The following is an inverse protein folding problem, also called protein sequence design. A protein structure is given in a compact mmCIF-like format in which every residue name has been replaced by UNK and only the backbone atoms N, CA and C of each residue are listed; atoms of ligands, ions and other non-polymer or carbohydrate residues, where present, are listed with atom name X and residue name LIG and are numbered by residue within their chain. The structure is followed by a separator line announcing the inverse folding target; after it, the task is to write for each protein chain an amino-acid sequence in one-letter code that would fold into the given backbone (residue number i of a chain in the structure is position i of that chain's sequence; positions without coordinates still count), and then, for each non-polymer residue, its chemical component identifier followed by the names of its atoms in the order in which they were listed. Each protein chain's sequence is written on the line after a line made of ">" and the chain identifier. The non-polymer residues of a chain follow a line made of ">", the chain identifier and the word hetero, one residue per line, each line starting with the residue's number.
data_IF_034290825315
#
_entry.id   IF_034290825315
#
_cell.length_a   1.000
_cell.length_b   1.000
_cell.length_c   1.000
_cell.angle_alpha   90.00
_cell.angle_beta   90.00
_cell.angle_gamma   90.00
#
_symmetry.space_group_name_H-M   'P 1'
#
loop_
_entity.id
_entity.type
_entity.pdbx_description
1 polymer ?
#
# COMPACT_ATOMS: atom_id res chain seq x y z
N UNK A 1 0.06 -4.48 19.17
CA UNK A 1 0.11 -5.07 18.01
C UNK A 1 1.03 -4.37 17.23
N UNK A 2 1.68 -5.05 16.02
CA UNK A 2 2.84 -5.01 15.40
C UNK A 2 1.83 -4.46 14.08
N UNK A 3 2.67 -3.15 13.52
CA UNK A 3 1.85 -2.31 12.36
C UNK A 3 1.79 -3.44 10.91
N UNK A 4 0.97 -3.42 10.56
CA UNK A 4 0.79 -3.89 9.39
C UNK A 4 1.09 -2.89 7.75
N UNK A 5 0.35 -1.81 8.20
CA UNK A 5 0.36 -1.29 6.73
C UNK A 5 0.96 0.25 7.26
N UNK A 6 2.15 0.79 6.70
CA UNK A 6 3.39 1.89 6.45
C UNK A 6 3.30 2.51 5.19
N UNK A 7 2.62 3.90 5.65
CA UNK A 7 3.21 4.92 4.71
C UNK A 7 4.40 4.97 3.57
N UNK A 8 4.29 5.62 2.93
CA UNK A 8 6.02 5.37 1.85
C UNK A 8 6.89 6.23 2.79
N UNK A 9 6.09 7.72 3.94
CA UNK A 9 7.00 8.38 4.62
C UNK A 9 7.77 8.09 6.06
N UNK A 10 6.78 6.40 5.88
CA UNK A 10 7.31 5.74 7.13
C UNK A 10 7.90 4.80 6.91
N UNK A 11 9.33 4.75 8.22
CA UNK A 11 10.65 3.49 7.93
C UNK A 11 12.08 4.37 8.37
N UNK A 12 12.47 3.59 8.18
CA UNK A 12 13.93 4.00 8.19
C UNK A 12 14.51 3.16 6.95
N UNK A 13 16.19 4.35 6.46
CA UNK A 13 16.74 3.69 5.47
C UNK A 13 16.28 2.18 4.86
N UNK A 14 16.26 1.55 3.72
CA UNK A 14 16.02 0.58 3.14
C UNK A 14 16.12 -0.65 3.74
N UNK A 15 14.36 -0.98 4.79
CA UNK A 15 14.61 -2.17 4.99
C UNK A 15 13.57 -2.96 3.87
N UNK A 16 14.36 -3.56 2.75
CA UNK A 16 13.96 -4.88 2.02
C UNK A 16 13.04 -5.82 2.37
N UNK A 17 14.00 -6.52 3.85
CA UNK A 17 13.12 -7.49 4.12
C UNK A 17 11.67 -7.17 4.61
N UNK A 18 11.29 -6.45 5.46
CA UNK A 18 9.80 -5.31 5.39
C UNK A 18 8.92 -5.13 4.60
N UNK A 19 9.67 -4.17 4.15
CA UNK A 19 9.15 -3.66 2.92
C UNK A 19 8.81 -4.06 1.29
N UNK A 20 9.49 -4.93 1.41
CA UNK A 20 10.29 -5.86 -0.44
C UNK A 20 10.82 -4.52 -1.01
N UNK A 21 11.32 -5.39 -2.22
CA UNK A 21 12.27 -4.38 -2.67
C UNK A 21 11.44 -3.14 -3.46
N UNK A 22 10.23 -3.00 -4.06
CA UNK A 22 9.26 -2.01 -4.34
C UNK A 22 9.02 -0.85 -3.36
N UNK A 23 8.39 -1.66 -2.61
CA UNK A 23 8.01 -0.58 -1.27
C UNK A 23 9.15 0.46 -0.49
N UNK A 24 10.52 -0.52 -0.76
CA UNK A 24 11.96 0.00 -0.35
C UNK A 24 12.32 1.05 -1.24
N UNK A 25 12.14 0.93 -2.11
CA UNK A 25 12.46 1.93 -3.30
C UNK A 25 11.87 3.02 -3.25
N UNK A 26 10.21 3.02 -3.22
CA UNK A 26 9.25 3.82 -2.91
C UNK A 26 9.29 4.57 -1.75
N UNK A 27 9.99 4.44 -0.57
CA UNK A 27 10.09 4.61 0.55
C UNK A 27 11.55 5.73 0.46
N UNK A 28 12.11 5.42 0.00
CA UNK A 28 13.72 5.70 -0.32
C UNK A 28 13.50 6.82 -1.24
N UNK A 29 12.71 7.03 -2.34
CA UNK A 29 12.54 7.91 -3.35
C UNK A 29 11.77 8.98 -2.98
N UNK A 30 10.43 8.62 -1.78
CA UNK A 30 9.75 9.51 -1.08
C UNK A 30 10.59 10.26 -0.08
N UNK A 31 11.31 9.87 0.61
CA UNK A 31 12.59 10.18 1.42
C UNK A 31 13.44 11.52 0.87
N UNK A 32 13.56 11.57 -0.81
CA UNK A 32 14.46 11.79 -1.22
C UNK A 32 13.87 13.32 -1.97
N UNK A 33 12.79 13.41 -1.49
CA UNK A 33 11.53 14.70 -2.16
C UNK A 33 11.49 14.27 -3.72
N UNK A 34 11.58 12.93 -4.09
CA UNK A 34 11.17 12.73 -5.60
C UNK A 34 9.68 12.80 -5.85
N UNK A 35 9.31 13.28 -7.02
CA UNK A 35 7.52 12.95 -7.52
C UNK A 35 7.07 11.38 -7.45
N UNK A 36 6.98 11.36 -6.12
CA UNK A 36 6.43 9.96 -6.31
C UNK A 36 4.70 9.98 -5.91
N UNK A 37 3.96 9.15 -6.53
CA UNK A 37 2.34 9.50 -6.32
C UNK A 37 2.68 8.75 -4.30
N UNK A 38 2.09 9.72 -3.42
CA UNK A 38 1.60 9.59 -2.44
C UNK A 38 1.14 7.91 -2.41
N UNK A 39 1.24 7.02 -1.24
CA UNK A 39 0.69 5.51 -0.67
C UNK A 39 1.46 4.80 0.26
N UNK A 40 1.04 3.71 0.52
CA UNK A 40 1.44 2.96 1.63
C UNK A 40 1.70 1.48 1.29
N UNK A 41 2.37 0.87 1.96
CA UNK A 41 3.23 -0.71 1.89
C UNK A 41 2.43 -1.54 3.09
N UNK A 42 2.23 -2.71 2.25
CA UNK A 42 1.40 -3.76 3.43
C UNK A 42 3.02 -4.25 3.63
N UNK A 43 3.35 -4.87 4.70
CA UNK A 43 4.71 -5.25 5.15
C UNK A 43 4.73 -7.02 4.84
N UNK A 44 6.02 -7.59 4.41
CA UNK A 44 6.52 -8.72 4.46
C UNK A 44 5.65 -9.36 5.65
N UNK A 45 5.76 -9.45 6.58
CA UNK A 45 4.75 -10.03 8.31
C UNK A 45 3.99 -9.91 7.90
N UNK A 46 3.30 -8.75 7.22
CA UNK A 46 1.64 -9.00 7.45
C UNK A 46 1.30 -9.83 6.17
N UNK A 47 1.74 -10.21 5.26
CA UNK A 47 1.70 -11.28 4.12
C UNK A 47 2.12 -13.03 5.00
N UNK A 48 2.88 -13.07 5.59
CA UNK A 48 3.73 -13.94 6.77
C UNK A 48 2.18 -14.42 7.63
N UNK A 49 1.82 -13.44 8.56
CA UNK A 49 0.80 -13.30 8.88
C UNK A 49 -0.55 -14.07 9.01
N UNK A 50 -0.94 -13.31 7.33
CA UNK A 50 -2.07 -13.78 6.77
C UNK A 50 -1.62 -15.28 5.82
N UNK A 51 -0.58 -15.69 5.69
CA UNK A 51 -0.50 -17.25 5.25
C UNK A 51 -0.78 -17.88 6.49
N UNK A 52 -0.60 -17.90 7.68
CA UNK A 52 -0.07 -18.47 9.25
C UNK A 52 -1.41 -18.49 9.54
N UNK A 53 -2.65 -17.63 9.68
CA UNK A 53 -3.91 -17.47 9.95
C UNK A 53 -4.96 -18.08 8.67
N UNK A 54 -4.16 -18.87 7.83
CA UNK A 54 -5.11 -19.71 6.93
C UNK A 54 -5.83 -18.99 5.64
N UNK A 55 -4.77 -18.18 5.26
CA UNK A 55 -5.48 -16.97 4.10
C UNK A 55 -6.83 -16.08 4.81
N UNK A 56 -6.62 -16.02 5.94
CA UNK A 56 -7.64 -14.98 6.82
C UNK A 56 -6.70 -13.97 7.25
N UNK A 57 -7.12 -12.40 6.62
CA UNK A 57 -6.70 -10.94 7.09
C UNK A 57 -6.55 -11.33 8.76
N UNK A 58 -5.48 -10.44 9.01
CA UNK A 58 -5.15 -10.43 10.74
C UNK A 58 -5.84 -9.18 11.09
N UNK A 59 -6.40 -9.43 12.53
CA UNK A 59 -7.17 -8.39 13.08
C UNK A 59 -6.95 -7.21 13.28
N UNK A 60 -7.84 -6.11 12.67
CA UNK A 60 -7.70 -4.62 12.66
C UNK A 60 -7.10 -4.44 12.10
N UNK A 61 -6.45 -4.69 10.78
CA UNK A 61 -5.98 -4.51 9.26
C UNK A 61 -6.62 -3.51 8.56
N UNK A 62 -8.24 -3.99 8.33
CA UNK A 62 -9.09 -3.23 7.42
C UNK A 62 -8.97 -1.37 8.30
N UNK A 63 -8.90 -1.57 9.83
CA UNK A 63 -8.87 0.03 10.12
C UNK A 63 -7.53 0.30 9.96
N UNK A 64 -6.54 -0.43 9.93
CA UNK A 64 -5.29 0.70 9.49
C UNK A 64 -5.41 1.04 8.44
N UNK A 65 -5.68 0.26 7.20
CA UNK A 65 -5.95 0.39 5.17
C UNK A 65 -6.79 1.67 5.37
N UNK A 66 -7.96 1.89 6.73
CA UNK A 66 -8.46 3.04 6.25
C UNK A 66 -8.12 4.33 6.97
N UNK A 67 -7.26 3.98 7.88
CA UNK A 67 -6.22 5.20 8.57
C UNK A 67 -5.67 5.50 7.37
N UNK A 68 -4.58 4.94 6.53
CA UNK A 68 -3.48 5.30 5.63
C UNK A 68 -4.38 5.83 4.32
N UNK A 69 -5.56 5.51 3.96
CA UNK A 69 -6.48 5.84 2.88
C UNK A 69 -7.04 7.33 3.12
N UNK A 70 -7.83 7.64 4.38
CA UNK A 70 -7.49 8.21 4.51
C UNK A 70 -6.55 9.63 4.57
N UNK A 71 -5.09 9.26 5.22
CA UNK A 71 -3.93 9.83 5.18
C UNK A 71 -3.87 11.03 3.85
N UNK A 72 -4.02 9.62 2.71
CA UNK A 72 -3.75 9.70 1.00
C UNK A 72 -4.98 10.55 0.29
N UNK A 73 -6.04 10.28 0.98
CA UNK A 73 -7.17 11.32 0.44
C UNK A 73 -6.86 12.86 0.86
N UNK A 74 -6.28 12.98 2.26
CA UNK A 74 -5.81 14.52 2.32
C UNK A 74 -4.89 14.93 1.94
N UNK A 75 -3.46 14.11 1.95
CA UNK A 75 -2.57 14.48 0.47
C UNK A 75 -2.56 14.59 -0.47
N UNK A 76 -3.50 14.14 -1.47
CA UNK A 76 -4.23 14.06 -2.60
C UNK A 76 -5.29 14.64 -3.36
N UNK A 77 -6.08 15.22 -1.97
CA UNK A 77 -7.55 16.07 -1.92
C UNK A 77 -8.10 15.49 -2.73
N UNK A 78 -8.25 13.95 -2.71
CA UNK A 78 -9.19 13.25 -3.41
C UNK A 78 -9.55 12.26 -1.88
N UNK A 79 -11.24 11.90 -2.98
CA UNK A 79 -11.67 10.76 -1.80
C UNK A 79 -12.01 9.53 -2.28
N UNK A 80 -11.46 8.12 -1.98
CA UNK A 80 -11.80 6.95 -2.42
C UNK A 80 -13.85 6.43 -2.20
N UNK A 81 -14.03 5.86 -3.42
CA UNK A 81 -15.53 5.72 -3.72
C UNK A 81 -16.32 6.98 -4.09
N UNK A 82 -15.81 8.52 -4.02
CA UNK A 82 -16.68 9.42 -4.07
C UNK A 82 -16.39 9.93 -5.26
N UNK A 83 -17.45 9.55 -6.29
CA UNK A 83 -17.82 9.81 -7.71
C UNK A 83 -17.45 11.27 -8.19
N UNK A 84 -17.19 12.73 -6.86
CA UNK A 84 -17.20 14.07 -7.80
C UNK A 84 -16.08 14.27 -8.07
N UNK A 85 -14.65 13.81 -7.08
CA UNK A 85 -13.13 13.79 -7.47
C UNK A 85 -12.37 12.55 -6.62
N UNK A 86 -12.56 11.11 -7.47
CA UNK A 86 -12.42 10.06 -7.05
C UNK A 86 -10.23 10.07 -6.58
N UNK A 87 -10.70 9.28 -5.55
CA UNK A 87 -9.30 8.83 -5.41
C UNK A 87 -9.27 7.03 -6.15
N UNK A 88 -8.16 7.28 -7.13
CA UNK A 88 -8.07 5.79 -7.80
C UNK A 88 -6.45 4.95 -6.88
N UNK A 89 -6.64 3.94 -6.89
CA UNK A 89 -5.15 3.25 -6.76
C UNK A 89 -4.65 2.13 -7.28
N UNK A 90 -3.58 2.23 -7.64
CA UNK A 90 -2.79 1.06 -8.22
C UNK A 90 -2.32 -0.08 -7.24
N UNK A 91 -2.70 -0.84 -7.09
CA UNK A 91 -2.35 -2.97 -6.49
C UNK A 91 -0.90 -2.75 -7.30
N UNK A 92 0.03 -3.00 -6.61
CA UNK A 92 1.48 -3.77 -6.66
C UNK A 92 1.64 -4.52 -5.90
N UNK A 93 2.26 -5.84 -6.71
CA UNK A 93 3.21 -6.74 -6.04
C UNK A 93 4.37 -6.83 -5.31
N UNK A 94 5.26 -6.78 -4.87
CA UNK A 94 6.30 -6.53 -4.14
C UNK A 94 6.80 -7.66 -2.84
N UNK A 95 7.88 -8.59 -3.49
CA UNK A 95 8.62 -9.19 -2.44
C UNK A 95 10.05 -8.43 -2.13
N UNK A 96 11.11 -8.90 -1.50
CA UNK A 96 12.00 -8.84 -1.02
C UNK A 96 13.30 -8.81 -1.84
N UNK A 97 12.53 -9.91 -2.85
CA UNK A 97 13.08 -10.32 -3.55
C UNK A 97 12.76 -10.61 -4.90
N UNK A 98 13.24 -10.22 -6.21
CA UNK A 98 12.39 -10.18 -7.64
C UNK A 98 11.67 -11.96 -7.71
N UNK A 99 10.65 -12.40 -7.62
CA UNK A 99 10.03 -13.61 -8.17
C UNK A 99 9.46 -13.74 -9.46
N UNK A 100 9.49 -14.40 -10.29
CA UNK A 100 8.42 -14.86 -11.22
C UNK A 100 6.90 -15.28 -10.54
N UNK A 101 5.65 -14.90 -11.15
CA UNK A 101 4.68 -15.79 -10.40
C UNK A 101 4.17 -14.58 -9.61
N UNK A 102 4.39 -13.65 -9.47
CA UNK A 102 3.65 -12.85 -8.52
C UNK A 102 2.43 -12.31 -9.21
N UNK A 103 1.49 -11.70 -8.62
CA UNK A 103 0.24 -10.94 -9.15
C UNK A 103 0.74 -9.94 -10.20
N UNK A 104 -0.21 -9.95 -10.80
CA UNK A 104 -0.14 -8.92 -12.13
C UNK A 104 -0.79 -7.26 -11.13
N UNK A 105 -0.15 -6.10 -11.65
CA UNK A 105 -0.32 -4.73 -11.39
C UNK A 105 -1.69 -4.96 -11.77
N UNK A 106 -2.97 -4.15 -10.85
CA UNK A 106 -3.89 -3.72 -10.78
C UNK A 106 -3.75 -2.19 -10.79
N UNK A 107 -4.69 -1.30 -11.69
CA UNK A 107 -4.67 -0.01 -12.43
C UNK A 107 -5.55 -0.12 -12.02
N UNK A 108 -6.34 1.63 -11.66
CA UNK A 108 -6.90 2.28 -11.64
C UNK A 108 -8.57 1.69 -10.67
N UNK A 109 -7.76 0.88 -9.19
CA UNK A 109 -8.64 0.30 -8.20
C UNK A 109 -9.82 1.63 -7.77
N UNK A 110 -10.99 1.26 -7.65
CA UNK A 110 -11.68 2.50 -6.95
C UNK A 110 -12.81 3.24 -7.98
N UNK A 111 -12.61 2.28 -9.74
CA UNK A 111 -13.96 2.25 -10.67
C UNK A 111 -15.07 1.89 -9.99
N UNK A 112 -16.33 2.59 -10.78
CA UNK A 112 -17.45 1.47 -10.60
C UNK A 112 -18.36 2.34 -11.60
N UNK A 113 -19.29 2.02 -11.60
CA UNK A 113 -20.79 2.85 -12.61
C UNK A 113 -21.03 3.94 -11.66
N UNK A 114 -20.78 4.79 -10.94
CA UNK A 114 -20.40 5.94 -10.17
C UNK A 114 -19.67 6.36 -10.39
N UNK A 115 -18.50 6.35 -10.87
CA UNK A 115 -16.79 6.47 -10.54
C UNK A 115 -16.35 6.49 -12.56
N UNK A 116 -17.09 6.30 -13.43
CA UNK A 116 -17.22 6.27 -14.82
C UNK A 116 -17.01 7.34 -15.66
#
# INVERSE_FOLDING_TARGET
>A
MQKSVWLFTEGKAKDNALLGNKGANLHEMTALDLPVPFGFIFTTRTCIEYNRLGEKLPDGIITQVMQVITEIEIHQGKKFGVPQNPLLVSVCSGAAVSMPGMMDTILNLGLNDKIY
#
